data_IF_311419124858
#
_entry.id   IF_311419124858
#
_cell.length_a   1.000
_cell.length_b   1.000
_cell.length_c   1.000
_cell.angle_alpha   90.00
_cell.angle_beta   90.00
_cell.angle_gamma   90.00
#
_symmetry.space_group_name_H-M   'P 1'
#
loop_
_entity.id
_entity.type
_entity.pdbx_description
1 polymer ?
#
# COMPACT_ATOMS: atom_id res chain seq x y z
N UNK A 1 36.11 81.14 -21.53
CA UNK A 1 36.10 80.67 -20.69
C UNK A 1 34.60 79.50 -20.39
N UNK A 2 34.99 78.58 -20.82
CA UNK A 2 34.00 77.35 -19.73
C UNK A 2 34.44 76.18 -20.27
N UNK A 3 34.39 75.48 -18.76
CA UNK A 3 35.12 74.48 -18.42
C UNK A 3 34.08 73.19 -18.85
N UNK A 4 34.53 72.44 -19.66
CA UNK A 4 33.67 71.10 -19.81
C UNK A 4 34.11 70.00 -19.42
N UNK A 5 33.81 69.85 -17.85
CA UNK A 5 33.53 68.60 -17.24
C UNK A 5 33.29 67.16 -17.96
N UNK A 6 33.76 66.29 -17.87
CA UNK A 6 33.62 65.35 -19.03
C UNK A 6 33.08 64.35 -17.59
N UNK A 7 31.66 63.77 -17.47
CA UNK A 7 30.95 62.72 -16.81
C UNK A 7 31.46 61.35 -17.74
N UNK A 8 32.47 60.47 -16.81
CA UNK A 8 32.62 59.17 -17.07
C UNK A 8 31.63 58.76 -16.42
N UNK A 9 30.38 57.86 -17.11
CA UNK A 9 29.70 57.08 -16.54
C UNK A 9 30.03 55.45 -16.58
N UNK A 10 30.63 54.89 -15.53
CA UNK A 10 30.80 53.41 -15.48
C UNK A 10 29.86 52.68 -15.30
N UNK A 11 29.15 51.57 -16.50
CA UNK A 11 28.23 50.81 -16.51
C UNK A 11 28.94 49.68 -15.58
N UNK A 12 28.31 49.14 -14.58
CA UNK A 12 28.82 48.16 -13.94
C UNK A 12 27.39 46.98 -14.35
N UNK A 13 27.90 46.30 -15.68
CA UNK A 13 26.61 44.98 -15.95
C UNK A 13 26.97 44.03 -15.09
N UNK A 14 25.82 43.92 -13.97
CA UNK A 14 25.46 42.81 -12.96
C UNK A 14 25.52 41.80 -14.21
N UNK A 15 26.10 40.29 -14.08
CA UNK A 15 25.60 39.19 -14.82
C UNK A 15 25.11 38.79 -13.62
N UNK A 16 23.37 38.30 -14.03
CA UNK A 16 22.83 37.49 -12.86
C UNK A 16 22.72 35.81 -13.44
N UNK A 17 23.39 35.52 -12.99
CA UNK A 17 23.49 33.76 -13.18
C UNK A 17 22.10 33.32 -12.36
N UNK A 18 21.39 32.64 -13.65
CA UNK A 18 19.81 32.38 -13.69
C UNK A 18 20.39 30.71 -13.65
N UNK A 19 20.27 30.76 -12.36
CA UNK A 19 20.58 28.79 -12.00
C UNK A 19 19.17 27.88 -12.81
N UNK A 20 19.62 27.06 -13.39
CA UNK A 20 18.48 26.03 -13.93
C UNK A 20 17.68 25.40 -12.53
N UNK A 21 16.22 26.29 -12.21
CA UNK A 21 15.90 25.39 -11.47
C UNK A 21 15.28 24.10 -12.19
N UNK A 22 15.74 22.97 -11.58
CA UNK A 22 15.61 21.68 -11.91
C UNK A 22 14.50 20.80 -11.48
N UNK A 23 13.40 21.17 -12.70
CA UNK A 23 11.88 20.58 -12.64
C UNK A 23 12.07 19.15 -11.83
N UNK A 24 11.62 19.14 -10.42
CA UNK A 24 11.00 17.82 -9.92
C UNK A 24 9.95 17.37 -10.32
N UNK A 25 10.19 16.16 -11.09
CA UNK A 25 9.67 15.57 -11.61
C UNK A 25 8.74 14.58 -10.57
N UNK A 26 7.00 15.35 -10.26
CA UNK A 26 6.00 14.82 -9.05
C UNK A 26 6.10 13.52 -9.08
N UNK A 27 6.38 12.38 -8.44
CA UNK A 27 6.35 11.64 -7.92
C UNK A 27 4.83 11.07 -9.12
N UNK A 28 4.91 10.27 -9.51
CA UNK A 28 3.52 9.12 -10.36
C UNK A 28 2.75 9.22 -9.27
N UNK A 29 1.69 9.93 -9.55
CA UNK A 29 0.57 9.10 -8.46
C UNK A 29 -0.09 7.61 -8.74
N UNK A 30 0.04 7.07 -7.54
CA UNK A 30 -0.36 5.45 -7.53
C UNK A 30 -1.42 5.67 -8.09
N UNK A 31 -2.09 4.34 -8.60
CA UNK A 31 -3.45 4.51 -9.45
C UNK A 31 -4.59 4.70 -8.64
N UNK A 32 -5.43 5.78 -8.82
CA UNK A 32 -6.57 5.48 -7.61
C UNK A 32 -7.10 4.24 -7.69
N UNK A 33 -6.67 3.79 -6.22
CA UNK A 33 -7.57 2.37 -5.68
C UNK A 33 -6.83 1.30 -5.82
N UNK A 34 -5.39 1.33 -5.82
CA UNK A 34 -4.65 0.47 -5.60
C UNK A 34 -3.41 0.90 -5.09
N UNK A 35 -2.53 0.06 -3.55
CA UNK A 35 -1.85 0.30 -2.77
C UNK A 35 -1.24 -0.82 -2.76
N UNK A 36 0.35 -0.63 -2.16
CA UNK A 36 1.18 -1.56 -1.54
C UNK A 36 0.98 -1.43 -0.06
N UNK A 37 1.04 -2.90 0.87
CA UNK A 37 1.29 -2.61 2.24
C UNK A 37 2.60 -3.81 2.72
N UNK A 38 3.59 -3.12 3.07
CA UNK A 38 4.68 -3.42 3.93
C UNK A 38 4.10 -4.65 5.24
N UNK A 39 3.44 -5.56 5.03
CA UNK A 39 3.14 -6.55 6.52
C UNK A 39 3.89 -7.09 7.42
N UNK A 40 3.74 -6.81 8.46
CA UNK A 40 4.63 -7.32 9.35
C UNK A 40 3.38 -8.84 10.17
N UNK A 41 4.38 -9.76 10.95
CA UNK A 41 3.51 -10.56 11.49
C UNK A 41 2.72 -10.30 12.73
N UNK A 42 1.02 -10.39 12.66
CA UNK A 42 -0.22 -9.76 14.02
C UNK A 42 -0.19 -8.78 13.12
N UNK A 43 -0.40 -7.96 12.06
CA UNK A 43 -0.49 -6.37 11.53
C UNK A 43 -2.06 -6.64 11.29
N UNK A 44 -2.84 -5.69 11.49
CA UNK A 44 -4.16 -5.78 11.25
C UNK A 44 -4.39 -4.87 9.98
N UNK A 45 -4.59 -5.07 8.91
CA UNK A 45 -4.83 -4.24 7.54
C UNK A 45 -6.43 -4.12 7.43
N UNK A 46 -6.75 -2.62 7.61
CA UNK A 46 -7.76 -2.26 7.08
C UNK A 46 -8.16 -1.89 5.45
N UNK A 47 -8.94 -2.66 4.91
CA UNK A 47 -9.82 -2.70 3.53
C UNK A 47 -11.01 -1.98 3.36
N UNK A 48 -11.18 -0.85 2.59
CA UNK A 48 -12.19 -0.72 2.42
C UNK A 48 -12.83 -1.24 1.14
N UNK A 49 -14.10 -1.52 1.08
CA UNK A 49 -14.58 -2.13 -0.13
C UNK A 49 -15.94 -1.71 -0.58
N UNK A 50 -16.45 -1.44 -2.18
CA UNK A 50 -17.81 -0.77 -2.13
C UNK A 50 -18.29 -1.74 -3.00
N UNK A 51 -19.67 -1.35 -2.70
CA UNK A 51 -20.94 -2.05 -3.71
C UNK A 51 -20.95 -2.39 -5.15
N UNK A 52 -20.65 -3.13 -5.95
CA UNK A 52 -20.18 -3.22 -7.36
C UNK A 52 -18.80 -3.39 -7.62
N UNK A 53 -18.28 -3.07 -6.64
CA UNK A 53 -16.16 -3.58 -6.69
C UNK A 53 -15.80 -4.81 -5.89
N UNK A 54 -14.95 -5.26 -6.59
CA UNK A 54 -14.43 -6.01 -6.16
C UNK A 54 -12.74 -5.65 -5.63
N UNK A 55 -12.48 -5.94 -4.51
CA UNK A 55 -11.01 -6.08 -3.80
C UNK A 55 -10.20 -6.97 -4.10
N UNK A 56 -9.26 -6.77 -4.65
CA UNK A 56 -8.16 -8.00 -5.15
C UNK A 56 -6.85 -7.37 -3.93
N UNK A 57 -6.99 -8.75 -2.98
CA UNK A 57 -5.93 -8.73 -2.38
C UNK A 57 -4.60 -9.85 -3.22
N UNK A 58 -3.23 -9.18 -3.35
CA UNK A 58 -2.53 -9.73 -3.71
C UNK A 58 -1.32 -10.13 -2.49
N UNK A 59 -1.12 -11.90 -2.56
CA UNK A 59 -0.23 -11.96 -1.46
C UNK A 59 1.12 -11.79 -2.19
N UNK A 60 2.19 -11.94 -1.28
CA UNK A 60 3.50 -11.77 -1.88
C UNK A 60 3.67 -13.31 -2.52
N UNK A 61 5.13 -13.18 -3.34
CA UNK A 61 4.98 -13.92 -4.66
C UNK A 61 5.59 -15.26 -3.58
N UNK A 62 5.27 -16.38 -4.21
CA UNK A 62 5.55 -17.79 -3.64
C UNK A 62 4.65 -18.03 -2.44
N UNK A 63 3.69 -17.29 -1.70
CA UNK A 63 2.46 -17.73 -1.09
C UNK A 63 1.17 -18.10 -1.84
N UNK A 64 0.91 -18.75 -1.05
CA UNK A 64 -0.46 -19.51 -1.99
C UNK A 64 -1.56 -19.48 -0.58
N UNK A 65 -2.72 -19.50 -0.69
CA UNK A 65 -3.52 -19.29 0.57
C UNK A 65 -4.50 -20.72 0.79
N UNK A 66 -4.09 -21.55 1.24
CA UNK A 66 -4.47 -23.15 2.10
C UNK A 66 -5.84 -22.56 2.82
N UNK A 67 -6.42 -21.38 3.61
CA UNK A 67 -7.39 -21.36 3.96
C UNK A 67 -7.68 -19.96 3.94
N UNK A 68 -9.28 -19.55 4.14
CA UNK A 68 -9.64 -18.08 4.08
C UNK A 68 -10.81 -18.33 5.08
N UNK A 69 -11.19 -17.51 5.74
CA UNK A 69 -12.13 -17.37 7.09
C UNK A 69 -12.62 -16.18 7.07
N UNK A 70 -13.46 -15.76 6.75
CA UNK A 70 -14.71 -14.63 6.87
C UNK A 70 -15.42 -14.81 8.10
N UNK A 71 -15.69 -13.57 8.65
CA UNK A 71 -16.27 -13.57 9.75
C UNK A 71 -17.83 -13.32 9.43
N UNK A 72 -18.49 -12.47 8.18
CA UNK A 72 -19.77 -12.39 7.86
C UNK A 72 -19.66 -13.23 5.84
N UNK A 73 -19.97 -14.87 6.02
CA UNK A 73 -19.72 -15.01 4.62
C UNK A 73 -21.42 -14.68 4.06
N UNK A 74 -22.18 -14.26 4.43
CA UNK A 74 -23.53 -13.71 3.59
C UNK A 74 -23.78 -12.49 3.39
N UNK A 75 -23.08 -11.62 4.16
CA UNK A 75 -22.37 -10.57 4.00
C UNK A 75 -21.53 -10.18 2.80
N UNK A 76 -20.58 -10.48 2.80
CA UNK A 76 -18.98 -10.93 2.14
C UNK A 76 -18.83 -12.10 1.29
N UNK A 77 -18.29 -11.89 -0.19
CA UNK A 77 -17.93 -13.08 -0.79
C UNK A 77 -16.60 -12.92 -0.74
N UNK A 78 -15.73 -13.82 -0.99
CA UNK A 78 -14.41 -14.05 -0.36
C UNK A 78 -14.13 -15.12 -1.81
N UNK A 79 -13.29 -15.62 -3.20
CA UNK A 79 -12.72 -16.22 -3.56
C UNK A 79 -11.13 -16.19 -3.39
N UNK A 80 -10.84 -17.27 -3.67
CA UNK A 80 -9.57 -17.82 -3.49
C UNK A 80 -8.78 -18.39 -4.45
N UNK A 81 -7.85 -17.74 -5.04
CA UNK A 81 -7.10 -18.34 -6.53
C UNK A 81 -5.45 -18.44 -6.34
N UNK A 82 -4.80 -19.52 -5.73
CA UNK A 82 -3.63 -19.35 -5.49
C UNK A 82 -3.04 -18.10 -4.39
N UNK A 83 -2.42 -16.84 -4.60
CA UNK A 83 -1.62 -16.11 -3.81
C UNK A 83 -2.89 -15.02 -3.88
N UNK A 84 -4.05 -15.37 -4.80
CA UNK A 84 -4.75 -13.91 -5.55
C UNK A 84 -6.39 -14.25 -4.41
N UNK A 85 -6.85 -13.64 -4.21
CA UNK A 85 -7.71 -13.45 -2.70
C UNK A 85 -8.89 -11.91 -3.18
N UNK A 86 -9.98 -12.41 -4.18
CA UNK A 86 -10.89 -11.80 -3.97
C UNK A 86 -12.22 -11.43 -3.68
N UNK A 87 -12.34 -10.05 -2.92
CA UNK A 87 -13.66 -9.86 -1.90
C UNK A 87 -14.09 -8.80 -2.14
N UNK A 88 -15.67 -9.01 -2.15
CA UNK A 88 -16.34 -7.84 -2.56
C UNK A 88 -17.53 -7.82 -1.48
N UNK A 89 -18.57 -6.59 -0.95
CA UNK A 89 -19.18 -6.74 -0.50
C UNK A 89 -20.80 -7.10 -0.90
N UNK A 90 -21.84 -8.47 -0.86
CA UNK A 90 -23.28 -8.14 -0.92
C UNK A 90 -24.31 -7.06 -0.67
N UNK A 91 -23.86 -6.35 0.50
CA UNK A 91 -24.84 -5.38 0.61
C UNK A 91 -24.24 -3.95 1.10
N UNK A 92 -24.83 -3.55 1.00
CA UNK A 92 -24.75 -2.11 2.11
C UNK A 92 -24.04 -1.85 3.74
N UNK A 93 -23.14 -1.45 3.81
CA UNK A 93 -22.76 -1.14 5.42
C UNK A 93 -22.31 -2.43 5.91
N UNK A 94 -21.61 -2.70 6.78
CA UNK A 94 -21.34 -3.99 7.53
C UNK A 94 -19.76 -3.84 7.49
N UNK A 95 -18.88 -4.44 8.20
CA UNK A 95 -17.43 -4.52 8.85
C UNK A 95 -17.92 -5.96 9.11
N UNK A 96 -16.60 -6.61 8.56
CA UNK A 96 -16.14 -7.79 9.17
C UNK A 96 -14.79 -8.12 9.49
N UNK A 97 -13.99 -9.32 9.94
CA UNK A 97 -12.54 -9.43 9.65
C UNK A 97 -12.52 -11.05 8.62
N UNK A 98 -11.25 -10.75 7.81
CA UNK A 98 -11.58 -11.74 6.90
C UNK A 98 -9.77 -12.55 7.66
N UNK A 99 -9.17 -13.74 7.56
CA UNK A 99 -7.86 -14.57 8.37
C UNK A 99 -7.89 -15.18 6.63
N UNK A 100 -6.36 -15.10 6.26
CA UNK A 100 -6.07 -16.08 4.94
C UNK A 100 -4.75 -17.04 5.88
N UNK A 101 -4.79 -17.91 5.56
CA UNK A 101 -3.49 -18.46 6.03
C UNK A 101 -2.86 -19.23 4.96
N UNK A 102 -1.60 -18.62 5.31
CA UNK A 102 -0.41 -18.97 3.49
C UNK A 102 0.22 -20.33 3.27
N UNK A 103 0.17 -20.96 2.40
CA UNK A 103 1.11 -22.31 2.94
C UNK A 103 2.57 -22.39 3.85
N UNK A 104 3.03 -20.86 3.77
CA UNK A 104 4.21 -20.87 4.83
C UNK A 104 4.05 -21.10 6.05
N UNK A 105 2.35 -20.90 6.41
CA UNK A 105 2.02 -20.80 7.90
C UNK A 105 1.74 -19.41 8.29
N UNK A 106 1.70 -18.38 7.35
CA UNK A 106 1.55 -16.85 7.92
C UNK A 106 0.29 -16.68 7.68
N UNK A 107 0.13 -15.53 8.73
CA UNK A 107 -1.68 -15.51 8.95
C UNK A 107 -1.58 -14.10 8.85
N UNK A 108 -2.31 -13.95 7.47
CA UNK A 108 -2.65 -12.37 7.40
C UNK A 108 -4.42 -11.91 7.75
N UNK A 109 -4.41 -11.46 8.58
CA UNK A 109 -5.73 -10.66 9.00
C UNK A 109 -5.94 -9.48 8.47
N UNK A 110 -7.27 -9.16 8.13
CA UNK A 110 -7.65 -8.14 7.62
C UNK A 110 -9.30 -7.89 8.29
N UNK A 111 -9.58 -6.61 7.94
CA UNK A 111 -11.06 -6.30 8.61
C UNK A 111 -11.47 -5.35 7.14
N UNK A 112 -12.32 -5.55 7.13
CA UNK A 112 -12.94 -5.59 5.52
C UNK A 112 -14.33 -4.51 5.86
N UNK A 113 -13.99 -2.72 5.88
CA UNK A 113 -15.61 -2.42 5.87
C UNK A 113 -15.91 -2.12 4.55
N UNK A 114 -17.41 -1.61 4.53
CA UNK A 114 -18.06 -1.51 3.24
C UNK A 114 -18.49 -0.16 3.38
N UNK A 115 -18.17 0.96 2.58
CA UNK A 115 -18.28 2.31 2.35
C UNK A 115 -18.82 3.34 1.70
N UNK A 116 -19.57 2.66 0.69
CA UNK A 116 -20.37 2.99 -0.38
C UNK A 116 -20.96 4.01 0.18
N UNK A 117 -21.95 4.37 1.68
CA UNK A 117 -22.43 4.86 2.01
C UNK A 117 -21.90 6.49 2.63
N UNK A 118 -20.30 6.08 2.90
CA UNK A 118 -19.69 7.45 3.24
C UNK A 118 -19.23 8.42 1.99
N UNK A 119 -19.59 9.63 1.93
CA UNK A 119 -18.81 10.49 1.10
C UNK A 119 -17.57 10.27 1.16
N UNK A 120 -16.72 10.53 0.04
CA UNK A 120 -15.13 11.26 0.48
C UNK A 120 -14.69 9.37 0.29
N UNK A 121 -14.98 8.56 0.75
CA UNK A 121 -14.26 7.04 1.14
C UNK A 121 -14.07 6.84 -0.69
N UNK A 122 -12.93 6.30 -1.10
CA UNK A 122 -12.64 5.16 -2.43
C UNK A 122 -12.34 4.25 -1.36
N UNK A 123 -12.92 2.54 -2.61
CA UNK A 123 -12.26 1.63 -2.22
C UNK A 123 -11.22 1.30 -1.95
N UNK A 124 -10.62 0.19 -1.82
CA UNK A 124 -9.24 -0.78 -2.51
C UNK A 124 -10.04 -1.55 -3.46
N UNK A 125 -9.22 -1.32 -4.49
CA UNK A 125 -9.26 -2.24 -5.86
C UNK A 125 -8.37 -3.19 -5.70
N UNK A 126 -7.22 -2.81 -5.73
CA UNK A 126 -5.88 -3.52 -5.34
C UNK A 126 -5.06 -3.58 -4.30
N UNK A 127 -4.93 -3.97 -3.62
CA UNK A 127 -4.04 -4.47 -2.47
C UNK A 127 -2.63 -5.05 -2.40
N UNK A 128 -1.59 -5.13 -2.54
CA UNK A 128 -0.57 -5.87 -3.03
C UNK A 128 -0.12 -5.88 -1.09
N UNK A 129 0.55 -7.30 -0.82
CA UNK A 129 1.36 -7.46 0.71
C UNK A 129 2.87 -7.31 0.31
N UNK A 130 3.86 -7.04 0.72
CA UNK A 130 5.02 -7.25 0.43
C UNK A 130 5.39 -7.29 1.83
N UNK A 131 6.33 -8.67 1.65
CA UNK A 131 6.94 -9.40 3.13
C UNK A 131 7.78 -7.88 4.02
N UNK A 132 7.76 -7.26 5.26
CA UNK A 132 8.96 -6.98 5.77
C UNK A 132 10.40 -7.69 6.15
N UNK A 133 11.52 -7.49 4.63
CA UNK A 133 12.38 -8.07 4.49
C UNK A 133 13.29 -8.22 5.90
N UNK A 134 13.38 -7.07 6.98
CA UNK A 134 13.80 -7.33 8.17
C UNK A 134 13.29 -8.23 9.17
N UNK A 135 11.55 -8.72 9.00
CA UNK A 135 11.10 -9.84 10.15
C UNK A 135 11.29 -11.09 9.31
N UNK A 136 11.92 -10.89 7.75
CA UNK A 136 12.04 -12.31 7.23
C UNK A 136 13.39 -12.65 7.52
N UNK A 137 13.88 -11.72 7.60
CA UNK A 137 15.43 -12.22 8.10
C UNK A 137 15.55 -12.72 9.44
N UNK A 138 14.64 -12.31 10.39
CA UNK A 138 14.43 -12.64 12.19
C UNK A 138 13.60 -13.77 12.08
N UNK A 139 12.72 -14.38 10.87
CA UNK A 139 12.47 -15.37 11.24
C UNK A 139 12.80 -17.12 10.78
N UNK A 140 13.84 -16.50 9.89
CA UNK A 140 15.27 -17.36 9.72
C UNK A 140 15.30 -18.14 10.53
N UNK A 141 15.48 -17.29 11.65
CA UNK A 141 15.97 -17.38 13.38
C UNK A 141 15.66 -18.18 14.12
N UNK A 142 14.57 -18.79 13.70
CA UNK A 142 13.03 -19.77 14.36
C UNK A 142 14.16 -21.11 14.88
N UNK A 143 14.30 -20.98 16.51
CA UNK A 143 14.36 -22.30 17.13
C UNK A 143 13.86 -24.10 16.65
N UNK A 144 14.89 -24.14 16.09
CA UNK A 144 14.23 -25.28 15.61
C UNK A 144 14.16 -26.68 16.39
N UNK A 145 12.29 -26.64 16.94
CA UNK A 145 11.89 -27.58 17.92
C UNK A 145 13.01 -28.81 18.19
N UNK A 146 14.28 -29.32 18.98
CA UNK A 146 14.25 -30.70 19.05
C UNK A 146 13.43 -31.62 19.36
N UNK A 147 13.28 -32.79 19.09
CA UNK A 147 12.21 -33.43 20.43
C UNK A 147 13.02 -34.19 20.81
N UNK A 148 13.08 -33.96 22.41
CA UNK A 148 13.60 -34.20 23.19
C UNK A 148 13.19 -36.32 22.86
N UNK A 149 14.65 -36.90 22.65
CA UNK A 149 14.76 -38.42 22.62
C UNK A 149 14.50 -39.12 24.15
N UNK A 150 13.17 -39.56 24.59
CA UNK A 150 13.39 -40.73 25.34
C UNK A 150 14.28 -42.11 25.51
#
# INVERSE_FOLDING_TARGET
MFSIRLFLLAFVATATLASPLAAQTPPSAAPRGARTIVYHPRDLVSLKAKLHYTTLIVLPEGEEVVEATCGDKEFWIVNVRGGLVSVKPARAGGETNLNLIATSGQVYTFVLSEVSGTPGQDADLTVYLEPDDLASARGRTSPKFVPAEQ
#
